data_IF_872931432410
#
_entry.id   IF_872931432410
#
_cell.length_a   1.000
_cell.length_b   1.000
_cell.length_c   1.000
_cell.angle_alpha   90.00
_cell.angle_beta   90.00
_cell.angle_gamma   90.00
#
_symmetry.space_group_name_H-M   'P 1'
#
loop_
_entity.id
_entity.type
_entity.pdbx_description
1 polymer ?
#
# COMPACT_ATOMS: atom_id res chain seq x y z
N UNK A 1 -12.73 35.61 5.55
CA UNK A 1 -12.27 34.19 4.12
C UNK A 1 -13.82 33.73 4.89
N UNK A 2 -14.76 33.83 4.19
CA UNK A 2 -16.00 32.56 4.43
C UNK A 2 -15.21 31.52 4.54
N UNK A 3 -15.68 30.32 5.87
CA UNK A 3 -15.13 29.13 5.37
C UNK A 3 -16.16 28.09 4.73
N UNK A 4 -15.73 28.14 3.64
CA UNK A 4 -17.08 27.52 3.02
C UNK A 4 -16.02 25.88 2.68
N UNK A 5 -17.16 25.15 2.72
CA UNK A 5 -16.81 23.78 2.92
C UNK A 5 -16.37 23.48 1.32
N UNK A 6 -15.26 22.42 1.20
CA UNK A 6 -15.15 21.97 0.19
C UNK A 6 -16.00 20.97 -0.43
N UNK A 7 -16.56 21.29 -1.71
CA UNK A 7 -17.70 20.67 -2.48
C UNK A 7 -17.37 19.82 -3.56
N UNK A 8 -15.84 20.43 -4.09
CA UNK A 8 -15.04 19.37 -5.90
C UNK A 8 -13.78 19.14 -5.36
N UNK A 9 -13.65 18.22 -5.36
CA UNK A 9 -12.09 17.31 -5.50
C UNK A 9 -11.56 16.85 -6.78
N UNK A 10 -10.65 17.38 -7.04
CA UNK A 10 -9.91 17.09 -8.61
C UNK A 10 -8.57 16.20 -8.65
N UNK A 11 -8.71 15.57 -8.91
CA UNK A 11 -7.24 14.57 -8.57
C UNK A 11 -6.86 14.48 -10.14
N UNK A 12 -5.22 14.92 -10.22
CA UNK A 12 -5.03 15.09 -11.35
C UNK A 12 -3.90 14.07 -11.31
N UNK A 13 -4.18 12.48 -12.02
CA UNK A 13 -2.89 11.48 -12.49
C UNK A 13 -4.08 10.59 -11.89
N UNK A 14 -4.06 9.34 -12.80
CA UNK A 14 -4.11 7.91 -12.57
C UNK A 14 -3.26 6.89 -11.87
N UNK A 15 -2.99 5.26 -12.23
CA UNK A 15 -2.68 4.48 -11.60
C UNK A 15 -2.95 4.27 -10.53
N UNK A 16 -2.03 4.03 -9.65
CA UNK A 16 -2.20 3.35 -8.20
C UNK A 16 -2.35 4.69 -7.21
N UNK A 17 -1.60 5.59 -7.26
CA UNK A 17 -1.66 6.98 -6.53
C UNK A 17 -2.90 7.76 -6.40
N UNK A 18 -3.44 7.91 -7.91
CA UNK A 18 -4.81 8.49 -8.33
C UNK A 18 -5.73 7.62 -8.04
N UNK A 19 -6.08 6.64 -8.28
CA UNK A 19 -6.98 5.91 -7.68
C UNK A 19 -6.84 4.85 -6.03
N UNK A 20 -5.84 5.02 -5.25
CA UNK A 20 -5.63 4.81 -3.90
C UNK A 20 -6.47 6.14 -3.55
N UNK A 21 -6.00 7.66 -3.82
CA UNK A 21 -6.47 8.73 -3.59
C UNK A 21 -8.43 8.72 -3.67
N UNK A 22 -8.72 8.49 -4.41
CA UNK A 22 -9.93 8.55 -5.10
C UNK A 22 -10.78 7.32 -4.12
N UNK A 23 -10.54 6.23 -3.76
CA UNK A 23 -11.84 5.22 -3.65
C UNK A 23 -11.77 5.99 -1.96
N UNK A 24 -10.79 5.75 -1.03
CA UNK A 24 -11.08 6.24 0.44
C UNK A 24 -12.52 7.79 0.60
N UNK A 25 -11.99 8.69 -0.36
CA UNK A 25 -13.10 10.29 -0.36
C UNK A 25 -14.22 9.20 -1.32
N UNK A 26 -14.48 8.93 -1.94
CA UNK A 26 -15.53 7.90 -2.52
C UNK A 26 -16.26 7.73 -1.64
N UNK A 27 -16.14 6.65 -0.93
CA UNK A 27 -16.01 5.95 0.04
C UNK A 27 -16.72 6.86 1.59
N UNK A 28 -15.73 8.07 1.91
CA UNK A 28 -16.68 8.72 3.02
C UNK A 28 -17.13 10.03 2.31
N UNK A 29 -17.02 10.65 1.69
CA UNK A 29 -17.62 12.48 1.15
C UNK A 29 -19.08 11.43 0.41
N UNK A 30 -18.83 10.65 -0.27
CA UNK A 30 -20.61 10.43 -1.01
C UNK A 30 -20.78 11.55 -1.94
N UNK A 31 -22.05 11.60 -1.42
CA UNK A 31 -22.58 12.49 -2.01
C UNK A 31 -22.22 14.26 -1.98
N UNK A 32 -21.68 14.36 -0.85
CA UNK A 32 -21.50 15.77 -0.01
C UNK A 32 -20.23 15.97 -0.55
N UNK A 33 -19.46 15.87 -1.80
CA UNK A 33 -18.18 16.21 -2.54
C UNK A 33 -18.38 15.56 -3.79
N UNK A 34 -18.02 16.28 -4.09
CA UNK A 34 -17.84 15.63 -5.67
C UNK A 34 -16.58 15.36 -6.15
N UNK A 35 -16.40 14.11 -5.95
CA UNK A 35 -14.76 13.45 -6.59
C UNK A 35 -14.87 13.39 -8.08
N UNK A 36 -13.42 14.05 -8.90
CA UNK A 36 -13.47 13.88 -10.09
C UNK A 36 -11.77 13.39 -10.17
N UNK A 37 -11.53 12.36 -10.99
CA UNK A 37 -9.81 11.94 -11.56
C UNK A 37 -10.05 12.41 -12.91
N UNK A 38 -9.01 13.37 -13.25
CA UNK A 38 -8.34 13.18 -14.36
C UNK A 38 -7.05 12.45 -14.85
N UNK A 39 -6.91 11.35 -15.75
CA UNK A 39 -6.14 10.47 -16.23
C UNK A 39 -5.97 10.70 -18.06
N UNK A 40 -4.44 10.38 -18.51
CA UNK A 40 -4.55 10.70 -19.97
C UNK A 40 -3.94 9.28 -20.06
N UNK A 41 -4.62 9.05 -21.00
CA UNK A 41 -4.26 7.66 -21.66
C UNK A 41 -3.00 8.01 -22.25
N UNK A 42 -2.02 8.72 -22.73
CA UNK A 42 -0.75 8.88 -23.93
C UNK A 42 -0.23 8.51 -22.50
N UNK A 43 -0.12 8.89 -21.18
CA UNK A 43 1.05 8.79 -20.26
C UNK A 43 0.84 7.43 -19.11
N UNK A 44 1.47 6.39 -19.73
CA UNK A 44 1.69 5.16 -19.14
C UNK A 44 2.14 5.13 -17.26
N UNK A 45 1.49 4.32 -17.03
CA UNK A 45 1.65 4.32 -15.34
C UNK A 45 3.00 3.40 -15.68
N UNK A 46 4.00 3.29 -14.66
CA UNK A 46 5.36 2.31 -14.81
C UNK A 46 4.45 0.92 -14.30
N UNK A 47 4.30 0.12 -14.70
CA UNK A 47 3.68 -1.12 -14.94
C UNK A 47 4.91 -2.07 -14.40
N UNK A 48 5.21 -2.04 -13.25
CA UNK A 48 5.74 -3.27 -12.45
C UNK A 48 4.90 -3.97 -11.55
N UNK A 49 5.56 -4.99 -11.34
CA UNK A 49 4.88 -5.51 -10.26
C UNK A 49 5.46 -5.23 -8.79
N UNK A 50 4.64 -4.79 -8.01
CA UNK A 50 4.88 -4.15 -7.10
C UNK A 50 4.73 -4.51 -5.37
N UNK A 51 5.78 -4.36 -4.73
CA UNK A 51 5.74 -5.31 -3.47
C UNK A 51 5.45 -4.14 -2.16
N UNK A 52 4.75 -4.46 -1.51
CA UNK A 52 4.05 -3.74 -0.09
C UNK A 52 4.32 -3.92 1.05
N UNK A 53 3.99 -2.80 1.92
CA UNK A 53 4.11 -3.46 3.47
C UNK A 53 3.01 -3.85 3.64
N UNK A 54 2.92 -4.19 5.02
CA UNK A 54 1.55 -4.78 5.98
C UNK A 54 0.41 -3.50 5.94
N UNK A 55 0.25 -2.49 5.92
CA UNK A 55 -0.43 -1.17 5.60
C UNK A 55 -1.01 -1.38 4.55
N UNK A 56 -0.91 -1.93 3.62
CA UNK A 56 -1.70 -2.60 2.37
C UNK A 56 -2.68 -3.25 2.94
N UNK A 57 -2.99 -4.09 3.91
CA UNK A 57 -4.30 -4.97 4.43
C UNK A 57 -5.05 -4.30 5.26
N UNK A 58 -4.59 -3.09 5.92
CA UNK A 58 -5.93 -2.24 6.74
C UNK A 58 -6.00 -1.24 5.42
N UNK A 59 -5.37 -0.98 4.42
CA UNK A 59 -6.16 -0.08 3.69
C UNK A 59 -7.55 -0.82 2.80
N UNK A 60 -7.23 -1.81 2.36
CA UNK A 60 -8.08 -2.61 1.69
C UNK A 60 -9.02 -3.02 2.48
N UNK A 61 -8.63 -3.71 3.63
CA UNK A 61 -9.88 -3.48 4.77
C UNK A 61 -11.20 -2.44 4.70
N UNK A 62 -9.95 -1.22 4.88
CA UNK A 62 -10.65 0.02 5.18
C UNK A 62 -12.21 0.40 4.12
N UNK A 63 -11.57 0.00 3.17
CA UNK A 63 -12.72 -0.31 1.98
C UNK A 63 -13.78 -1.38 2.13
N UNK A 64 -13.19 -1.99 2.83
CA UNK A 64 -14.22 -3.23 2.03
C UNK A 64 -14.00 -4.67 1.82
N UNK A 65 -12.94 -4.76 0.83
CA UNK A 65 -12.32 -5.25 0.16
C UNK A 65 -12.56 -6.78 0.15
N UNK A 66 -12.82 -7.50 -0.41
CA UNK A 66 -12.69 -9.00 -0.14
C UNK A 66 -11.35 -9.58 -0.88
N UNK A 67 -10.33 -9.82 0.18
CA UNK A 67 -9.09 -10.44 0.25
C UNK A 67 -9.04 -11.48 -0.67
N UNK A 68 -9.57 -12.69 -0.90
CA UNK A 68 -9.65 -13.45 -2.08
C UNK A 68 -10.09 -12.92 -3.28
N UNK A 69 -10.95 -11.89 -3.27
CA UNK A 69 -11.30 -11.17 -5.27
C UNK A 69 -9.81 -10.26 -4.96
N UNK A 70 -9.45 -9.67 -4.61
CA UNK A 70 -8.14 -8.87 -4.25
C UNK A 70 -7.35 -9.34 -4.85
N UNK A 71 -6.67 -10.54 -4.33
CA UNK A 71 -5.74 -11.76 -4.63
C UNK A 71 -5.87 -11.83 -6.32
N UNK A 72 -7.06 -12.52 -6.70
CA UNK A 72 -7.09 -13.19 -7.80
C UNK A 72 -6.97 -12.56 -9.20
N UNK A 73 -7.99 -11.00 -8.78
CA UNK A 73 -7.92 -9.68 -9.37
C UNK A 73 -6.76 -8.98 -9.76
N UNK A 74 -5.59 -8.94 -8.88
CA UNK A 74 -4.22 -8.41 -8.94
C UNK A 74 -3.15 -8.89 -9.32
N UNK A 75 -3.52 -10.43 -9.57
CA UNK A 75 -2.42 -11.68 -9.23
C UNK A 75 -1.54 -11.27 -8.32
N UNK A 76 -2.00 -11.41 -7.15
CA UNK A 76 -1.36 -11.10 -5.73
C UNK A 76 -0.60 -12.56 -4.98
N UNK A 77 0.43 -12.14 -4.82
CA UNK A 77 1.47 -13.17 -4.09
C UNK A 77 1.45 -12.75 -2.80
N UNK A 78 1.28 -13.43 -1.66
CA UNK A 78 1.81 -12.91 -0.37
C UNK A 78 3.12 -12.44 -0.17
N UNK A 79 3.46 -11.85 0.79
CA UNK A 79 5.25 -11.31 0.88
C UNK A 79 5.07 -11.13 2.88
N UNK A 80 5.92 -12.03 2.62
CA UNK A 80 6.28 -12.34 4.30
C UNK A 80 7.72 -11.53 4.77
N UNK A 81 8.21 -10.67 4.44
CA UNK A 81 9.63 -10.02 4.18
C UNK A 81 10.45 -9.75 3.03
N UNK A 82 11.60 -9.10 3.24
CA UNK A 82 12.45 -8.84 1.98
C UNK A 82 13.74 -9.65 2.42
N UNK A 83 14.36 -10.58 1.34
CA UNK A 83 15.34 -11.07 1.04
C UNK A 83 16.42 -9.87 1.35
N UNK A 84 17.82 -9.99 2.09
CA UNK A 84 18.66 -8.87 1.32
C UNK A 84 19.88 -9.78 1.48
N UNK A 85 20.60 -9.76 0.05
CA UNK A 85 22.03 -10.55 -0.52
C UNK A 85 22.89 -9.69 -0.50
N UNK A 86 24.44 -9.99 -0.19
CA UNK A 86 25.26 -9.38 -0.94
C UNK A 86 25.58 -8.14 0.00
N UNK A 87 24.95 -7.13 0.42
CA UNK A 87 24.83 -6.20 1.67
C UNK A 87 25.63 -6.37 2.38
N UNK A 88 26.46 -5.38 2.67
CA UNK A 88 27.86 -4.96 4.08
C UNK A 88 28.76 -5.70 3.33
N UNK A 89 28.75 -6.82 2.60
CA UNK A 89 29.71 -7.98 2.31
C UNK A 89 29.25 -9.23 1.21
N UNK A 90 30.22 -9.11 0.36
CA UNK A 90 29.37 -10.22 -0.26
C UNK A 90 29.51 -12.06 0.40
N UNK A 91 28.50 -12.58 -0.10
CA UNK A 91 28.05 -13.94 1.04
C UNK A 91 27.11 -13.77 1.65
N UNK A 92 27.11 -12.50 2.34
CA UNK A 92 25.99 -11.91 3.38
C UNK A 92 24.75 -12.40 2.86
N UNK A 93 23.53 -13.19 4.00
CA UNK A 93 22.34 -13.14 3.73
C UNK A 93 21.42 -12.75 4.82
N UNK A 94 20.62 -12.02 5.04
CA UNK A 94 19.33 -12.11 5.87
C UNK A 94 17.93 -11.74 5.23
N UNK A 95 17.42 -12.16 6.08
CA UNK A 95 15.77 -11.99 6.00
C UNK A 95 15.07 -10.92 7.19
N UNK A 96 14.48 -9.71 6.61
CA UNK A 96 13.33 -9.01 7.06
C UNK A 96 12.59 -9.16 6.96
N UNK A 97 11.46 -9.81 7.96
CA UNK A 97 10.37 -10.69 8.04
C UNK A 97 9.21 -9.50 8.28
N UNK A 98 7.96 -9.55 8.21
CA UNK A 98 7.28 -8.91 8.73
C UNK A 98 6.85 -9.77 10.08
N UNK A 99 7.60 -9.88 10.73
CA UNK A 99 7.09 -10.46 12.57
C UNK A 99 8.45 -10.05 13.41
N UNK A 100 8.38 -10.86 14.44
CA UNK A 100 9.52 -11.09 15.38
C UNK A 100 10.08 -12.12 15.59
N UNK A 101 11.00 -12.21 16.63
CA UNK A 101 12.24 -13.26 16.45
C UNK A 101 11.82 -13.89 17.71
N UNK A 102 10.39 -14.23 18.06
CA UNK A 102 10.11 -15.06 18.77
C UNK A 102 9.62 -13.88 20.06
N UNK A 103 8.38 -14.01 20.85
CA UNK A 103 8.22 -13.84 22.47
C UNK A 103 9.37 -12.95 23.31
N UNK A 104 9.06 -11.83 23.64
CA UNK A 104 9.74 -11.73 24.68
C UNK A 104 9.88 -12.60 26.36
N UNK A 105 11.02 -12.36 26.70
CA UNK A 105 11.36 -12.96 28.12
C UNK A 105 11.78 -12.21 28.52
N UNK A 106 10.75 -12.11 29.73
CA UNK A 106 10.93 -11.41 30.90
C UNK A 106 10.48 -10.15 30.48
N UNK A 107 9.98 -9.36 29.82
CA UNK A 107 9.72 -8.61 28.99
C UNK A 107 11.03 -7.21 28.43
N UNK A 108 12.11 -8.29 28.50
CA UNK A 108 13.30 -8.28 27.39
C UNK A 108 13.48 -8.71 25.56
N UNK A 109 13.81 -8.02 24.81
CA UNK A 109 13.63 -8.62 23.68
C UNK A 109 14.88 -9.87 23.53
N UNK A 110 14.23 -10.71 22.74
CA UNK A 110 14.78 -12.29 22.65
C UNK A 110 16.49 -12.27 22.20
N UNK A 111 16.80 -11.36 21.53
CA UNK A 111 17.75 -10.92 20.80
C UNK A 111 19.04 -10.34 21.92
N UNK A 112 18.81 -10.35 22.85
CA UNK A 112 19.67 -9.74 23.82
C UNK A 112 20.29 -10.99 24.65
N UNK A 113 19.16 -12.19 24.81
CA UNK A 113 19.24 -14.07 25.36
C UNK A 113 19.98 -14.03 24.32
N UNK A 114 19.93 -13.90 22.94
CA UNK A 114 20.26 -14.95 22.34
C UNK A 114 21.81 -14.22 21.78
N UNK A 115 22.29 -13.26 21.67
CA UNK A 115 23.50 -12.40 21.93
C UNK A 115 24.37 -12.85 23.11
N UNK A 116 23.68 -13.13 24.16
CA UNK A 116 24.58 -13.61 25.27
C UNK A 116 24.73 -15.60 25.23
N UNK A 117 23.78 -16.02 25.05
CA UNK A 117 24.17 -17.74 24.62
C UNK A 117 24.78 -17.61 23.47
N UNK A 118 24.81 -16.73 22.12
CA UNK A 118 25.54 -17.15 21.35
C UNK A 118 27.39 -16.71 21.59
N UNK A 119 27.54 -16.19 22.31
CA UNK A 119 28.77 -15.72 23.61
C UNK A 119 29.58 -17.00 23.77
N UNK A 120 28.70 -18.13 24.45
CA UNK A 120 29.07 -18.62 25.63
C UNK A 120 28.87 -20.39 24.56
N UNK A 121 27.81 -20.21 23.78
CA UNK A 121 27.91 -21.80 22.94
C UNK A 121 28.38 -21.42 21.80
N UNK A 122 29.54 -22.00 21.05
CA UNK A 122 29.62 -21.79 19.46
C UNK A 122 29.13 -22.24 18.50
N UNK A 123 28.26 -23.53 19.38
CA UNK A 123 27.10 -24.36 18.08
C UNK A 123 25.27 -23.62 18.29
N UNK A 124 25.61 -22.33 18.55
CA UNK A 124 24.32 -21.75 18.98
C UNK A 124 23.33 -21.75 17.70
N UNK A 125 22.45 -21.80 17.50
CA UNK A 125 21.60 -21.48 16.17
C UNK A 125 21.22 -20.07 15.75
N UNK A 126 21.35 -20.08 14.32
CA UNK A 126 20.71 -18.54 13.66
C UNK A 126 19.62 -17.74 14.75
N UNK A 127 19.91 -16.97 15.21
CA UNK A 127 18.45 -15.75 15.54
C UNK A 127 17.37 -16.15 14.58
N UNK A 128 17.94 -15.83 13.04
CA UNK A 128 17.06 -15.97 12.33
C UNK A 128 16.10 -17.53 12.37
N UNK A 129 16.49 -18.50 12.68
CA UNK A 129 15.54 -19.78 13.01
C UNK A 129 14.71 -19.68 13.85
N UNK A 130 14.78 -18.64 14.79
CA UNK A 130 13.25 -17.92 16.01
C UNK A 130 12.61 -16.84 15.00
N UNK A 131 12.52 -16.81 13.94
CA UNK A 131 11.41 -15.99 12.70
C UNK A 131 10.45 -17.11 12.49
N UNK A 132 9.66 -16.87 12.49
CA UNK A 132 8.23 -17.45 12.20
C UNK A 132 8.12 -17.31 10.18
N UNK A 133 8.53 -15.66 10.49
CA UNK A 133 8.45 -15.28 9.06
C UNK A 133 9.30 -15.81 7.77
N UNK A 134 10.63 -15.61 9.19
CA UNK A 134 12.03 -16.25 8.18
C UNK A 134 11.55 -17.88 7.84
N UNK A 135 11.50 -18.67 9.00
CA UNK A 135 11.51 -19.87 8.53
C UNK A 135 10.71 -20.00 7.29
N UNK A 136 9.18 -19.61 7.45
CA UNK A 136 8.09 -19.53 6.08
C UNK A 136 8.57 -19.63 4.97
N UNK A 137 9.77 -18.11 4.90
CA UNK A 137 9.86 -17.87 3.97
C UNK A 137 10.85 -18.60 3.08
N UNK A 138 11.72 -19.25 3.84
CA UNK A 138 13.03 -20.09 3.29
C UNK A 138 12.58 -21.10 3.01
N UNK A 139 11.21 -21.74 3.26
CA UNK A 139 10.56 -23.23 3.10
C UNK A 139 9.65 -22.76 1.89
N UNK A 140 9.20 -21.77 1.37
CA UNK A 140 8.17 -21.27 0.85
C UNK A 140 6.97 -21.73 1.28
N UNK A 141 6.74 -21.40 2.37
CA UNK A 141 5.07 -21.76 2.82
C UNK A 141 4.52 -20.61 3.59
N UNK A 142 3.14 -20.68 3.34
CA UNK A 142 2.18 -19.37 3.46
C UNK A 142 1.09 -19.80 4.97
N UNK A 143 1.36 -19.22 5.47
CA UNK A 143 -0.58 -19.57 6.63
C UNK A 143 -0.73 -17.76 7.26
N UNK A 144 -2.29 -17.33 6.51
CA UNK A 144 -2.39 -16.30 7.22
C UNK A 144 -2.11 -16.26 8.68
N UNK A 145 -2.07 -15.30 9.22
CA UNK A 145 -1.92 -15.20 10.66
C UNK A 145 -3.37 -15.49 11.87
N UNK A 146 -3.47 -16.24 12.30
CA UNK A 146 -5.11 -17.26 12.60
C UNK A 146 -4.58 -17.64 14.84
N UNK A 147 -5.66 -17.94 14.99
CA UNK A 147 -5.79 -18.22 16.65
C UNK A 147 -5.46 -16.53 17.69
N UNK A 148 -5.81 -16.86 18.99
CA UNK A 148 -5.91 -16.16 19.60
C UNK A 148 -4.20 -15.12 19.61
N UNK A 149 -4.70 -13.18 20.23
CA UNK A 149 -3.56 -12.60 20.01
C UNK A 149 -2.38 -13.45 21.28
N UNK A 150 -1.13 -13.29 20.55
CA UNK A 150 0.25 -13.79 21.41
C UNK A 150 0.45 -15.70 21.26
N UNK A 151 -0.30 -15.98 20.43
CA UNK A 151 0.01 -17.26 19.96
C UNK A 151 1.12 -17.06 18.75
N UNK A 152 1.91 -18.22 18.69
CA UNK A 152 2.83 -18.21 17.94
C UNK A 152 2.36 -17.82 16.30
N UNK A 153 1.43 -18.92 16.03
CA UNK A 153 0.35 -18.51 15.05
C UNK A 153 -0.24 -17.21 14.85
N UNK A 154 0.12 -15.83 15.32
CA UNK A 154 -0.40 -14.83 14.93
C UNK A 154 0.68 -13.65 15.44
N UNK A 155 1.79 -14.41 15.19
CA UNK A 155 3.09 -13.58 15.93
C UNK A 155 3.60 -13.02 14.45
N UNK A 156 2.80 -12.93 13.04
CA UNK A 156 3.09 -12.60 12.27
C UNK A 156 2.15 -11.34 11.72
N UNK A 157 3.36 -10.37 10.66
CA UNK A 157 2.11 -9.98 9.35
C UNK A 157 2.62 -10.52 8.07
N UNK A 158 1.87 -9.77 7.31
CA UNK A 158 2.20 -10.28 5.77
C UNK A 158 1.40 -9.12 4.83
N UNK A 159 2.42 -8.97 4.06
CA UNK A 159 2.06 -7.55 2.68
C UNK A 159 1.22 -8.68 1.43
N UNK A 160 1.83 -7.80 -0.17
CA UNK A 160 1.26 -8.42 -1.20
C UNK A 160 2.71 -8.20 -1.86
N UNK A 161 3.09 -9.09 -2.80
CA UNK A 161 3.40 -8.33 -4.22
C UNK A 161 1.96 -8.65 -5.54
N UNK A 162 1.80 -7.86 -6.49
CA UNK A 162 0.47 -7.38 -7.02
C UNK A 162 1.13 -6.87 -8.95
N UNK A 163 0.17 -6.92 -9.42
CA UNK A 163 0.36 -5.94 -10.57
C UNK A 163 -0.25 -4.54 -10.14
N UNK A 164 0.19 -3.59 -10.26
CA UNK A 164 -0.19 -2.17 -10.33
C UNK A 164 -1.01 -1.73 -11.16
N UNK A 165 -1.24 -2.03 -12.38
CA UNK A 165 -2.08 -1.72 -12.99
C UNK A 165 -3.09 -2.29 -12.93
N UNK A 166 -3.47 -3.46 -12.29
CA UNK A 166 -4.43 -4.58 -12.23
C UNK A 166 -5.36 -3.99 -10.34
N UNK A 167 -4.25 -3.64 -9.99
CA UNK A 167 -4.90 -2.71 -8.35
C UNK A 167 -5.47 -1.48 -8.76
N UNK A 168 -4.84 -0.31 -9.87
CA UNK A 168 -5.32 0.67 -9.66
C UNK A 168 -6.63 0.18 -10.83
N UNK A 169 -6.79 -0.81 -11.71
CA UNK A 169 -8.18 -0.90 -12.37
C UNK A 169 -9.11 -1.68 -11.08
N UNK A 170 -8.91 -2.07 -10.72
CA UNK A 170 -9.37 -2.85 -9.56
C UNK A 170 -10.34 -1.63 -8.68
N UNK A 171 -9.43 -0.78 -8.17
CA UNK A 171 -10.05 0.39 -6.79
C UNK A 171 -10.50 1.48 -8.01
N UNK A 172 -10.22 1.53 -9.46
CA UNK A 172 -10.90 2.62 -10.39
C UNK A 172 -12.45 1.81 -10.34
N UNK A 173 -12.73 1.18 -10.56
CA UNK A 173 -14.15 0.41 -10.91
C UNK A 173 -15.18 0.49 -9.55
N UNK A 174 -14.02 0.37 -8.10
CA UNK A 174 -14.29 0.38 -6.92
C UNK A 174 -14.89 1.82 -6.64
N UNK A 175 -14.17 2.76 -7.10
CA UNK A 175 -14.45 4.51 -6.80
C UNK A 175 -15.62 4.91 -8.26
N UNK A 176 -15.27 4.61 -9.11
CA UNK A 176 -16.41 4.49 -10.47
C UNK A 176 -17.48 4.41 -9.64
N UNK A 177 -18.08 3.38 -9.27
CA UNK A 177 -19.18 3.11 -8.53
C UNK A 177 -20.40 3.25 -6.93
N UNK A 178 -19.02 4.36 -6.89
CA UNK A 178 -19.20 5.03 -5.78
C UNK A 178 -19.45 6.82 -6.32
N UNK A 179 -19.65 6.90 -7.13
CA UNK A 179 -19.53 9.01 -7.82
C UNK A 179 -18.96 8.61 -8.25
N UNK A 180 -17.18 8.17 -8.22
CA UNK A 180 -16.31 8.87 -8.68
C UNK A 180 -16.34 9.58 -10.33
N UNK A 181 -16.24 10.76 -11.01
CA UNK A 181 -16.14 11.06 -12.41
C UNK A 181 -14.95 10.69 -12.48
N UNK A 182 -14.76 10.10 -13.76
CA UNK A 182 -13.50 9.83 -14.79
C UNK A 182 -13.42 10.53 -15.83
N UNK A 183 -12.41 11.61 -15.90
CA UNK A 183 -11.79 12.22 -17.44
C UNK A 183 -10.81 11.24 -17.62
N UNK A 184 -10.97 11.41 -18.83
CA UNK A 184 -9.93 10.99 -19.85
C UNK A 184 -9.57 12.15 -20.68
N UNK A 185 -8.32 12.62 -20.50
CA UNK A 185 -7.79 13.99 -21.30
C UNK A 185 -6.14 14.26 -20.70
N UNK A 186 -5.69 14.85 -21.19
CA UNK A 186 -4.80 15.49 -21.26
C UNK A 186 -4.40 16.94 -20.65
N UNK A 187 -3.73 17.52 -19.66
CA UNK A 187 -4.38 18.63 -19.02
C UNK A 187 -2.63 19.53 -19.88
N UNK A 188 -2.99 21.00 -20.33
CA UNK A 188 -2.30 21.69 -20.64
C UNK A 188 -2.07 22.72 -20.20
N UNK A 189 -2.88 23.26 -19.25
CA UNK A 189 -2.84 24.31 -18.14
C UNK A 189 -3.75 24.31 -16.86
N UNK A 190 -3.37 25.54 -16.31
CA UNK A 190 -3.81 25.88 -14.77
C UNK A 190 -4.26 26.56 -14.70
N UNK A 191 -5.52 27.29 -14.13
CA UNK A 191 -5.67 28.59 -13.72
C UNK A 191 -6.02 28.76 -12.45
N UNK A 192 -5.56 29.94 -12.00
CA UNK A 192 -4.97 30.46 -10.57
C UNK A 192 -5.54 31.63 -10.62
N UNK A 193 -6.36 31.67 -9.12
CA UNK A 193 -6.90 33.04 -9.11
C UNK A 193 -5.45 34.09 -8.44
N UNK A 194 -6.08 35.65 -8.92
CA UNK A 194 -5.36 36.30 -9.25
C UNK A 194 -4.33 37.05 -7.96
N UNK A 195 -5.05 37.23 -7.09
CA UNK A 195 -4.79 37.30 -5.95
C UNK A 195 -3.87 36.33 -5.10
N UNK A 196 -4.80 35.31 -4.45
CA UNK A 196 -4.24 33.88 -3.63
C UNK A 196 -3.19 33.24 -4.13
N UNK A 197 -3.53 33.10 -5.62
CA UNK A 197 -2.40 31.95 -6.41
C UNK A 197 -3.16 30.62 -6.29
N UNK A 198 -3.72 30.53 -5.63
CA UNK A 198 -4.80 29.20 -5.56
C UNK A 198 -4.89 28.64 -6.95
N UNK A 199 -5.00 27.57 -7.34
CA UNK A 199 -5.91 26.91 -8.25
C UNK A 199 -7.58 26.85 -8.33
N UNK A 200 -7.80 27.25 -9.40
CA UNK A 200 -9.27 26.87 -9.21
C UNK A 200 -9.66 26.26 -10.44
N UNK A 201 -8.74 25.90 -11.49
CA UNK A 201 -9.19 24.64 -12.77
C UNK A 201 -7.77 24.17 -13.26
N UNK A 202 -8.06 23.14 -13.64
CA UNK A 202 -7.30 22.47 -14.94
C UNK A 202 -8.19 22.56 -15.78
N UNK A 203 -7.31 22.88 -17.35
CA UNK A 203 -7.49 23.21 -18.44
C UNK A 203 -7.08 21.60 -19.28
N UNK A 204 -8.00 21.20 -20.28
CA UNK A 204 -7.58 19.99 -20.64
C UNK A 204 -7.41 20.41 -22.23
N UNK A 205 -6.65 20.00 -22.88
CA UNK A 205 -6.00 20.19 -24.16
C UNK A 205 -7.23 20.24 -25.37
N UNK A 206 -8.69 19.94 -25.00
CA UNK A 206 -9.77 19.79 -25.71
C UNK A 206 -10.52 21.02 -25.54
N UNK A 207 -9.93 22.01 -24.74
CA UNK A 207 -10.68 23.23 -24.31
C UNK A 207 -11.65 22.60 -23.37
N UNK A 208 -11.79 21.42 -22.86
CA UNK A 208 -12.84 21.56 -21.45
C UNK A 208 -11.87 22.12 -20.24
N UNK A 209 -12.76 22.46 -19.35
CA UNK A 209 -12.21 23.68 -18.27
C UNK A 209 -13.02 22.69 -16.79
N UNK A 210 -12.17 21.92 -16.47
CA UNK A 210 -12.53 21.36 -14.48
C UNK A 210 -12.16 22.48 -13.53
N UNK A 211 -13.37 22.73 -13.21
CA UNK A 211 -13.28 22.87 -11.48
C UNK A 211 -13.04 22.70 -10.42
N UNK A 212 -11.91 23.06 -9.49
CA UNK A 212 -12.00 22.31 -7.94
C UNK A 212 -11.39 22.66 -6.96
N UNK A 213 -11.91 22.64 -5.88
CA UNK A 213 -12.20 23.42 -4.94
C UNK A 213 -10.45 22.71 -3.58
N UNK A 214 -10.15 21.45 -4.35
CA UNK A 214 -8.90 20.72 -3.76
C UNK A 214 -8.85 19.80 -5.31
#
# INVERSE_FOLDING_TARGET
MSDQPIRKIVIVGGGTAGWMSAAPLALRLGAACQVTLIESPDIGTVGVGEATLPSIRYYNLALGLDGADFVRRTQATFKLGIEFRDWGHIGNRFFHGFGDFGPAIENRPAYQYWLHLARRFPDMPSYEDWSMTTAMARLNRFVPPYGDAGAVTSGHSYAFHFDAGLYAAYLREYAMRRGVQRIEGTIDGVDQHPESGFLTAVRLADGRRIEGDL
#
